data_IF_140542567782
#
_entry.id   IF_140542567782
#
_cell.length_a   1.000
_cell.length_b   1.000
_cell.length_c   1.000
_cell.angle_alpha   90.00
_cell.angle_beta   90.00
_cell.angle_gamma   90.00
#
_symmetry.space_group_name_H-M   'P 1'
#
loop_
_entity.id
_entity.type
_entity.pdbx_description
1 polymer ?
#
# COMPACT_ATOMS: atom_id res chain seq x y z
N UNK A 1 -57.57 31.70 -25.06
CA UNK A 1 -56.83 33.00 -24.48
C UNK A 1 -55.96 31.70 -23.29
N UNK A 2 -54.73 31.68 -23.82
CA UNK A 2 -53.80 31.20 -22.92
C UNK A 2 -53.67 31.58 -21.38
N UNK A 3 -53.61 30.25 -20.51
CA UNK A 3 -53.09 30.93 -19.01
C UNK A 3 -52.14 29.60 -18.87
N UNK A 4 -50.83 29.45 -19.00
CA UNK A 4 -50.30 28.22 -18.28
C UNK A 4 -50.09 28.80 -16.66
N UNK A 5 -49.76 27.75 -16.09
CA UNK A 5 -49.66 27.67 -14.76
C UNK A 5 -47.72 26.83 -14.26
N UNK A 6 -46.82 28.01 -14.70
CA UNK A 6 -45.93 27.50 -13.90
C UNK A 6 -45.67 26.88 -12.61
N UNK A 7 -45.40 25.76 -12.09
CA UNK A 7 -45.35 25.42 -10.65
C UNK A 7 -43.57 26.36 -10.50
N UNK A 8 -43.32 27.10 -9.15
CA UNK A 8 -41.51 27.44 -9.16
C UNK A 8 -41.52 26.19 -8.32
N UNK A 9 -40.24 25.28 -8.43
CA UNK A 9 -40.16 24.32 -7.54
C UNK A 9 -38.78 24.90 -6.93
N UNK A 10 -39.07 25.48 -5.48
CA UNK A 10 -38.26 26.01 -4.76
C UNK A 10 -37.17 24.80 -3.86
N UNK A 11 -35.71 24.87 -4.76
CA UNK A 11 -35.00 23.70 -4.81
C UNK A 11 -33.58 24.44 -3.23
N UNK A 12 -34.30 24.25 -1.98
CA UNK A 12 -33.46 24.28 -1.27
C UNK A 12 -31.90 23.42 -0.97
N UNK A 13 -30.78 24.34 -1.29
CA UNK A 13 -29.18 23.57 -1.74
C UNK A 13 -29.04 23.18 0.02
N UNK A 14 -29.65 22.30 0.74
CA UNK A 14 -28.35 21.24 1.97
C UNK A 14 -26.96 21.34 1.28
N UNK A 15 -25.91 22.27 1.67
CA UNK A 15 -24.60 22.08 1.38
C UNK A 15 -24.44 21.66 2.94
N UNK A 16 -24.01 20.40 2.58
CA UNK A 16 -23.50 18.99 3.38
C UNK A 16 -21.95 19.48 3.31
N UNK A 17 -21.26 20.09 4.19
CA UNK A 17 -19.75 20.34 4.21
C UNK A 17 -19.87 19.40 5.53
N UNK A 18 -19.01 17.93 4.23
CA UNK A 18 -18.44 17.19 4.79
C UNK A 18 -16.89 17.56 4.69
N UNK A 19 -16.55 17.30 5.99
CA UNK A 19 -14.82 17.77 6.38
C UNK A 19 -14.00 16.56 5.70
N UNK A 20 -13.39 16.84 5.04
CA UNK A 20 -11.95 16.36 4.61
C UNK A 20 -11.37 16.15 5.77
N UNK A 21 -10.57 15.08 6.58
CA UNK A 21 -9.70 14.53 7.12
C UNK A 21 -8.69 14.35 6.59
N UNK A 22 -7.59 15.56 6.41
CA UNK A 22 -6.50 15.02 6.00
C UNK A 22 -5.84 14.73 6.62
N UNK A 23 -5.11 13.07 6.27
CA UNK A 23 -4.62 12.31 6.66
C UNK A 23 -3.02 13.25 6.89
N UNK A 24 -2.05 13.40 7.72
CA UNK A 24 -1.36 13.95 7.85
C UNK A 24 -0.13 12.37 7.48
N UNK A 25 0.78 12.72 7.06
CA UNK A 25 2.09 11.47 7.21
C UNK A 25 2.27 11.06 8.61
N UNK A 26 2.27 10.05 9.07
CA UNK A 26 2.76 9.99 10.62
C UNK A 26 3.96 10.34 10.31
N UNK A 27 5.22 10.09 9.41
CA UNK A 27 6.50 10.09 9.86
C UNK A 27 7.01 11.06 10.26
N UNK A 28 7.69 10.93 11.04
CA UNK A 28 8.61 12.05 12.60
C UNK A 28 7.33 12.36 13.49
N UNK A 29 6.17 11.61 13.55
CA UNK A 29 4.96 12.14 14.64
C UNK A 29 5.91 11.32 15.80
N UNK A 30 5.99 12.40 16.91
CA UNK A 30 6.10 11.10 17.66
C UNK A 30 5.32 10.55 18.50
N UNK A 31 5.94 9.35 18.90
CA UNK A 31 5.62 8.02 19.13
C UNK A 31 5.75 7.74 20.54
N UNK A 32 5.75 7.81 21.79
CA UNK A 32 6.34 7.23 22.70
C UNK A 32 5.63 5.97 23.44
N UNK A 33 4.09 5.60 23.27
CA UNK A 33 3.76 4.43 23.13
C UNK A 33 3.05 4.46 21.73
N UNK A 34 2.12 3.14 21.55
CA UNK A 34 1.81 2.43 20.20
C UNK A 34 0.80 3.44 20.72
N UNK A 35 0.45 3.81 19.27
CA UNK A 35 -1.27 4.35 18.94
C UNK A 35 -2.10 3.47 19.18
N UNK A 36 -3.37 3.58 19.48
CA UNK A 36 -4.38 2.70 19.39
C UNK A 36 -4.68 2.28 18.22
N UNK A 37 -5.02 0.72 18.47
CA UNK A 37 -5.34 0.17 17.23
C UNK A 37 -3.65 -0.39 16.53
N UNK A 38 -2.69 -0.13 17.17
CA UNK A 38 -1.22 -0.40 17.32
C UNK A 38 -0.57 -1.56 18.41
N UNK A 39 -0.09 -2.26 18.15
CA UNK A 39 0.86 -3.01 18.64
C UNK A 39 2.49 -3.15 18.71
N UNK A 40 3.12 -2.51 19.91
CA UNK A 40 4.47 -2.41 19.67
C UNK A 40 5.00 -3.35 20.35
N UNK A 41 6.12 -3.58 19.39
CA UNK A 41 7.29 -4.92 19.64
C UNK A 41 8.77 -4.27 20.41
N UNK A 42 9.60 -3.81 21.12
CA UNK A 42 10.23 -3.79 21.10
C UNK A 42 11.54 -4.24 20.91
N UNK A 43 12.71 -4.21 20.03
CA UNK A 43 13.87 -4.40 19.73
C UNK A 43 14.45 -5.89 20.34
N UNK A 44 13.88 -6.35 21.59
CA UNK A 44 14.15 -7.30 22.05
C UNK A 44 13.01 -8.69 22.77
N UNK A 45 11.57 -8.18 22.05
CA UNK A 45 10.96 -8.95 22.68
C UNK A 45 11.14 -10.28 21.77
N UNK A 46 11.64 -10.11 20.68
CA UNK A 46 11.46 -10.89 19.44
C UNK A 46 12.65 -11.12 18.54
N UNK A 47 12.78 -12.64 18.38
CA UNK A 47 14.08 -12.84 17.41
C UNK A 47 14.12 -12.24 15.78
N UNK A 48 13.97 -11.00 15.86
CA UNK A 48 14.83 -10.10 14.71
C UNK A 48 16.29 -10.78 14.20
N UNK A 49 16.33 -11.13 12.86
CA UNK A 49 17.92 -11.44 12.19
C UNK A 49 18.36 -10.40 12.07
N UNK A 50 19.90 -10.25 12.34
CA UNK A 50 20.52 -9.09 12.05
C UNK A 50 21.67 -9.76 11.07
N UNK A 51 22.03 -9.16 10.11
CA UNK A 51 23.26 -8.95 8.91
C UNK A 51 24.24 -7.91 9.37
N UNK A 52 25.48 -8.61 9.58
CA UNK A 52 26.25 -7.48 9.85
C UNK A 52 27.09 -7.29 11.36
N UNK A 53 27.31 -5.95 11.67
CA UNK A 53 28.28 -6.03 12.86
C UNK A 53 27.23 -4.62 14.22
N UNK A 54 26.42 -6.07 14.80
CA UNK A 54 25.48 -5.31 15.46
C UNK A 54 26.02 -4.79 16.78
N UNK A 55 24.90 -4.21 17.71
CA UNK A 55 25.70 -3.96 19.02
C UNK A 55 24.35 -3.42 20.04
N UNK A 56 23.69 -3.96 21.18
CA UNK A 56 23.23 -3.53 21.95
C UNK A 56 23.31 -2.14 22.33
N UNK A 57 23.03 -0.98 22.66
CA UNK A 57 22.79 0.26 23.25
C UNK A 57 22.77 -0.09 24.66
N UNK A 58 23.19 0.78 25.51
CA UNK A 58 22.97 0.55 26.79
C UNK A 58 22.22 2.18 27.32
N UNK A 59 21.82 2.89 26.51
CA UNK A 59 21.24 3.61 26.50
C UNK A 59 19.88 4.21 26.25
N UNK A 60 18.77 4.66 27.33
CA UNK A 60 18.01 4.74 27.25
C UNK A 60 16.80 5.04 25.42
N UNK A 61 17.55 5.98 24.86
CA UNK A 61 17.29 6.32 23.65
C UNK A 61 16.89 5.32 22.46
N UNK A 62 18.41 4.70 22.72
CA UNK A 62 18.41 2.90 21.44
C UNK A 62 18.59 1.88 22.38
N UNK A 63 17.79 1.01 21.80
CA UNK A 63 17.71 -0.54 21.74
C UNK A 63 18.80 -1.08 20.98
N UNK A 64 19.35 -0.87 19.67
CA UNK A 64 20.36 -1.56 19.01
C UNK A 64 20.67 -1.05 17.93
N UNK A 65 21.98 -0.96 17.82
CA UNK A 65 22.46 -0.13 16.79
C UNK A 65 23.75 -0.88 15.84
N UNK A 66 23.72 -0.12 14.65
CA UNK A 66 25.41 -0.64 13.81
C UNK A 66 25.60 0.47 13.09
N UNK A 67 27.20 0.31 13.04
CA UNK A 67 27.63 1.75 12.99
C UNK A 67 29.28 1.18 11.67
N UNK A 68 29.74 1.98 11.19
CA UNK A 68 30.98 1.37 10.31
C UNK A 68 30.75 0.23 9.52
N UNK A 69 29.93 -0.18 9.31
CA UNK A 69 29.49 -0.84 8.17
C UNK A 69 28.49 -0.59 7.67
N UNK A 70 28.64 -0.47 6.13
CA UNK A 70 27.38 -0.16 5.18
C UNK A 70 26.84 -1.70 4.77
N UNK A 71 25.70 -1.50 4.23
CA UNK A 71 25.27 -2.48 3.82
C UNK A 71 24.49 -3.48 5.10
N UNK A 72 24.75 -3.51 6.20
CA UNK A 72 24.24 -4.12 7.45
C UNK A 72 22.92 -4.04 7.41
N UNK A 73 22.11 -5.19 7.48
CA UNK A 73 20.81 -5.65 7.40
C UNK A 73 20.17 -5.74 8.81
N UNK A 74 19.08 -5.71 8.90
CA UNK A 74 17.69 -5.88 9.96
C UNK A 74 16.85 -6.35 9.41
N UNK A 75 16.21 -8.12 9.70
CA UNK A 75 15.51 -8.64 8.83
C UNK A 75 14.70 -9.69 9.87
N UNK A 76 13.33 -8.98 9.44
CA UNK A 76 12.17 -9.75 10.11
C UNK A 76 10.84 -10.21 9.23
N UNK A 77 9.96 -10.93 9.38
CA UNK A 77 8.64 -11.66 9.05
C UNK A 77 7.55 -10.83 9.91
N UNK A 78 6.19 -10.27 9.22
CA UNK A 78 5.33 -10.01 10.01
C UNK A 78 4.00 -10.83 9.53
N UNK A 79 2.56 -11.45 9.64
CA UNK A 79 1.84 -11.48 9.21
C UNK A 79 0.47 -10.43 9.93
N UNK A 80 0.17 -9.52 8.82
CA UNK A 80 -0.52 -8.51 8.71
C UNK A 80 -0.97 -7.55 7.69
N UNK A 81 -1.16 -6.29 7.76
CA UNK A 81 -1.56 -5.58 6.35
C UNK A 81 -0.16 -4.03 6.43
N UNK A 82 0.60 -4.11 7.61
CA UNK A 82 1.02 -2.68 7.95
C UNK A 82 2.29 -3.04 8.79
N UNK A 83 3.46 -2.20 8.73
CA UNK A 83 4.47 -1.88 10.11
C UNK A 83 4.96 -0.80 10.09
N UNK A 84 5.34 -0.35 11.33
CA UNK A 84 5.98 1.10 11.46
C UNK A 84 7.26 0.74 12.23
N UNK A 85 8.21 1.47 11.70
CA UNK A 85 9.51 1.23 12.31
C UNK A 85 9.72 2.67 12.97
N UNK A 86 10.18 2.68 14.58
CA UNK A 86 10.04 3.56 15.82
C UNK A 86 11.70 4.07 16.08
N UNK A 87 11.94 4.99 16.10
CA UNK A 87 13.46 5.49 16.56
C UNK A 87 13.46 6.67 16.26
N UNK A 88 14.73 7.69 16.44
CA UNK A 88 14.72 9.09 16.86
C UNK A 88 15.68 9.41 15.80
N UNK A 89 15.79 11.17 15.83
CA UNK A 89 17.06 11.40 15.40
C UNK A 89 18.62 11.38 16.04
N UNK A 90 19.17 11.51 15.04
CA UNK A 90 20.51 11.76 15.91
C UNK A 90 21.92 12.30 14.90
N UNK A 91 22.20 13.19 15.47
CA UNK A 91 23.94 13.90 14.55
C UNK A 91 24.69 12.93 13.94
N UNK A 92 24.58 11.92 14.39
CA UNK A 92 25.28 10.99 13.49
C UNK A 92 24.48 9.14 13.28
N UNK A 93 23.01 9.24 13.22
CA UNK A 93 22.25 8.59 12.79
C UNK A 93 22.37 8.49 11.30
N UNK A 94 22.04 7.59 10.45
CA UNK A 94 21.91 7.04 9.01
C UNK A 94 21.19 8.04 8.68
N UNK A 95 21.90 8.40 7.18
CA UNK A 95 21.33 9.25 6.37
C UNK A 95 20.82 8.48 5.02
N UNK A 96 20.58 7.27 4.96
CA UNK A 96 20.22 5.69 3.81
C UNK A 96 19.95 4.67 4.34
N UNK A 97 18.66 4.64 4.54
CA UNK A 97 18.04 3.56 4.91
C UNK A 97 16.80 3.11 4.06
N UNK A 98 16.99 2.04 3.43
CA UNK A 98 16.20 1.11 2.64
C UNK A 98 15.36 0.82 3.26
N UNK A 99 13.99 0.07 2.81
CA UNK A 99 13.38 -0.89 3.12
C UNK A 99 12.96 -1.37 1.94
N UNK A 100 12.52 -2.86 2.23
CA UNK A 100 12.06 -3.93 1.31
C UNK A 100 11.26 -4.73 2.09
N UNK A 101 10.30 -4.74 1.11
CA UNK A 101 8.82 -5.83 1.53
C UNK A 101 8.93 -7.02 0.42
N UNK A 102 9.26 -8.18 0.96
CA UNK A 102 9.42 -9.21 -0.17
C UNK A 102 9.96 -9.09 -1.38
N UNK A 103 11.48 -8.73 -0.99
CA UNK A 103 12.63 -8.13 -1.81
C UNK A 103 12.01 -6.93 -2.60
N UNK A 104 11.11 -6.13 -2.43
CA UNK A 104 10.95 -5.10 -3.52
C UNK A 104 11.10 -3.94 -2.32
N UNK A 105 11.64 -2.82 -2.55
CA UNK A 105 12.23 -1.84 -2.71
C UNK A 105 11.15 -0.76 -2.22
N UNK A 106 10.59 -0.43 -0.97
CA UNK A 106 9.19 -0.02 -0.20
C UNK A 106 9.17 1.70 -0.12
N UNK A 107 10.63 1.66 0.28
CA UNK A 107 10.85 2.94 1.21
C UNK A 107 12.19 3.22 1.00
N UNK A 108 12.60 4.61 1.81
CA UNK A 108 13.76 5.20 2.22
C UNK A 108 13.60 6.31 3.37
N UNK A 109 14.40 5.87 4.06
CA UNK A 109 13.98 7.11 5.90
C UNK A 109 15.62 7.33 6.12
N UNK A 110 15.32 8.30 7.26
CA UNK A 110 17.06 8.96 7.48
C UNK A 110 16.65 9.35 9.08
N UNK A 111 17.53 9.10 10.05
CA UNK A 111 17.95 8.66 10.79
C UNK A 111 18.87 10.50 11.57
N UNK A 112 19.24 11.02 10.84
CA UNK A 112 20.08 12.25 10.60
C UNK A 112 19.14 13.21 11.16
N UNK A 113 19.65 13.98 12.46
CA UNK A 113 18.90 15.31 12.78
C UNK A 113 19.64 15.51 14.35
N UNK A 114 19.23 16.77 14.91
CA UNK A 114 19.10 16.83 16.37
C UNK A 114 18.62 15.86 16.68
N UNK A 115 18.98 15.18 18.36
CA UNK A 115 18.24 14.45 18.97
C UNK A 115 17.55 15.01 20.25
N UNK A 116 16.91 15.20 20.74
CA UNK A 116 15.69 15.50 21.49
C UNK A 116 14.89 14.22 22.09
N UNK A 117 15.63 13.32 21.97
CA UNK A 117 15.53 11.65 22.66
C UNK A 117 13.71 11.57 22.24
N UNK A 118 13.22 12.34 21.52
CA UNK A 118 11.95 11.90 21.31
C UNK A 118 11.64 10.65 20.31
N UNK A 119 10.93 9.84 20.21
CA UNK A 119 10.80 8.07 19.28
C UNK A 119 9.42 9.08 18.56
N UNK A 120 9.83 8.69 17.63
CA UNK A 120 9.25 8.70 16.55
C UNK A 120 8.81 7.41 15.44
N UNK A 121 8.03 7.92 14.72
CA UNK A 121 7.79 6.63 13.89
C UNK A 121 8.25 7.32 12.32
N UNK A 122 9.33 6.29 12.02
CA UNK A 122 10.62 7.13 11.09
C UNK A 122 10.40 6.33 9.56
N UNK A 123 9.39 5.37 9.50
CA UNK A 123 8.97 4.61 8.85
C UNK A 123 7.74 3.37 8.81
N UNK A 124 6.59 4.18 8.16
CA UNK A 124 5.47 3.45 8.25
C UNK A 124 5.34 2.87 6.48
N UNK A 125 5.10 2.00 6.36
CA UNK A 125 5.14 0.79 5.77
C UNK A 125 3.66 0.89 4.58
N UNK A 126 3.60 1.09 3.45
CA UNK A 126 2.23 0.72 2.79
C UNK A 126 1.33 -0.04 3.51
N UNK A 127 0.32 0.54 3.15
CA UNK A 127 -0.96 -1.16 3.38
C UNK A 127 -0.65 -1.78 2.15
N UNK A 128 -0.51 -3.26 2.93
CA UNK A 128 -0.47 -4.89 1.94
C UNK A 128 -1.61 -5.36 2.11
N UNK A 129 -1.45 -6.46 1.27
CA UNK A 129 -2.65 -7.58 1.64
C UNK A 129 -2.09 -8.28 3.18
N UNK A 130 -3.23 -8.44 3.84
CA UNK A 130 -3.28 -9.24 5.52
C UNK A 130 -2.74 -10.90 4.75
N UNK A 131 -0.98 -11.15 5.06
CA UNK A 131 -0.86 -12.51 4.34
C UNK A 131 0.61 -12.14 5.50
N UNK A 132 1.53 -13.39 5.41
CA UNK A 132 2.96 -13.06 5.57
C UNK A 132 3.43 -12.09 4.84
N UNK A 133 4.44 -11.41 5.47
CA UNK A 133 5.51 -10.43 4.68
C UNK A 133 7.07 -10.91 5.02
N UNK A 134 7.95 -10.52 4.22
CA UNK A 134 9.51 -10.52 4.40
C UNK A 134 9.62 -9.24 4.55
N UNK A 135 10.15 -8.79 5.32
CA UNK A 135 10.98 -7.27 5.79
C UNK A 135 12.79 -7.16 5.87
N UNK A 136 13.66 -6.58 4.91
CA UNK A 136 14.63 -6.02 4.95
C UNK A 136 14.68 -4.84 5.01
N UNK A 137 15.38 -4.26 6.37
CA UNK A 137 15.66 -2.80 6.77
C UNK A 137 17.69 -2.78 6.50
N UNK A 138 17.73 -1.91 5.54
CA UNK A 138 19.44 -2.06 4.76
C UNK A 138 19.75 -0.55 5.37
N UNK A 139 20.72 -0.58 6.14
CA UNK A 139 21.71 0.37 6.51
C UNK A 139 22.72 0.82 5.31
N UNK A 140 22.80 1.54 4.42
CA UNK A 140 23.54 1.99 3.35
C UNK A 140 24.35 2.75 3.94
N UNK A 141 24.65 3.19 5.05
CA UNK A 141 25.62 4.17 5.57
C UNK A 141 26.93 3.71 6.57
N UNK A 142 27.80 4.14 6.95
CA UNK A 142 28.33 4.19 7.89
C UNK A 142 28.15 4.18 9.09
N UNK A 143 27.01 5.24 9.30
CA UNK A 143 26.63 5.76 10.58
C UNK A 143 25.43 4.99 11.24
N UNK A 144 24.80 5.69 11.94
CA UNK A 144 24.07 4.55 13.12
C UNK A 144 23.09 4.31 12.35
N UNK A 145 22.32 3.17 12.62
CA UNK A 145 21.23 2.84 12.66
C UNK A 145 20.16 2.35 14.24
N UNK A 146 19.35 3.27 13.92
CA UNK A 146 18.83 3.28 15.76
C UNK A 146 17.64 2.36 15.32
N UNK A 147 17.39 1.44 16.21
CA UNK A 147 16.54 0.44 16.30
C UNK A 147 15.63 0.55 17.56
N UNK A 148 14.42 1.38 17.95
CA UNK A 148 13.67 1.17 19.00
C UNK A 148 12.37 -0.07 19.02
N UNK A 149 11.66 0.23 18.51
CA UNK A 149 10.82 -0.97 18.06
C UNK A 149 9.80 -1.08 16.73
N UNK A 150 9.31 -2.08 16.32
CA UNK A 150 8.09 -1.95 15.30
C UNK A 150 6.88 -1.80 16.15
N UNK A 151 6.17 -1.22 15.80
CA UNK A 151 4.45 -0.65 15.84
C UNK A 151 3.90 -2.44 14.33
N UNK A 152 3.01 -2.80 14.36
CA UNK A 152 1.95 -3.57 13.60
C UNK A 152 0.33 -3.63 14.20
N UNK A 153 -0.40 -3.06 13.37
CA UNK A 153 -1.72 -3.33 13.46
C UNK A 153 -2.43 -4.45 14.92
N UNK A 154 -3.09 -4.23 15.42
CA UNK A 154 -3.66 -5.14 16.15
C UNK A 154 -4.76 -6.66 15.41
N UNK A 155 -3.67 -7.52 15.68
CA UNK A 155 -4.09 -8.75 15.05
C UNK A 155 -3.58 -9.27 14.30
N UNK A 156 -1.86 -8.17 13.84
CA UNK A 156 -1.06 -8.59 13.31
C UNK A 156 -0.26 -9.92 14.66
N UNK A 157 1.07 -10.44 13.24
CA UNK A 157 2.39 -11.32 14.32
C UNK A 157 3.41 -10.98 13.88
N UNK A 158 4.35 -10.34 14.75
CA UNK A 158 5.72 -10.19 14.06
C UNK A 158 6.07 -11.71 14.35
N UNK A 159 6.99 -12.14 12.92
CA UNK A 159 7.88 -13.22 13.34
C UNK A 159 9.20 -13.48 12.86
N UNK A 160 10.18 -14.79 13.12
CA UNK A 160 11.49 -14.46 12.88
C UNK A 160 11.50 -14.43 11.87
N UNK A 161 12.77 -13.72 10.97
CA UNK A 161 12.99 -13.83 9.25
C UNK A 161 12.96 -14.87 9.22
N UNK A 162 11.97 -15.32 8.33
CA UNK A 162 11.95 -16.86 6.87
C UNK A 162 12.16 -16.10 5.65
N UNK A 163 12.97 -15.92 5.08
CA UNK A 163 12.86 -15.68 3.52
C UNK A 163 12.46 -16.48 2.51
N UNK A 164 11.35 -17.13 3.23
CA UNK A 164 9.81 -17.53 2.75
C UNK A 164 9.58 -16.45 1.15
N UNK A 165 10.83 -16.44 0.00
CA UNK A 165 10.34 -15.85 -1.32
C UNK A 165 8.64 -15.71 -1.37
N UNK A 166 8.06 -14.63 -1.63
CA UNK A 166 6.48 -15.54 -1.99
C UNK A 166 7.22 -16.17 -3.22
N UNK A 167 6.20 -17.71 -2.95
CA UNK A 167 6.78 -18.61 -3.78
C UNK A 167 6.62 -18.46 -4.98
N UNK A 168 7.21 -18.04 -5.82
CA UNK A 168 6.63 -17.73 -7.70
C UNK A 168 5.09 -18.40 -7.77
N UNK A 169 4.34 -17.58 -7.90
CA UNK A 169 2.81 -18.27 -8.54
C UNK A 169 3.56 -19.06 -9.44
N UNK A 170 2.97 -20.71 -8.76
CA UNK A 170 3.56 -21.77 -9.24
C UNK A 170 3.62 -21.45 -11.42
N UNK A 171 4.89 -21.30 -11.82
CA UNK A 171 5.30 -20.80 -13.53
C UNK A 171 4.14 -22.49 -13.98
N UNK A 172 3.31 -21.56 -14.61
CA UNK A 172 1.88 -22.22 -15.15
C UNK A 172 2.39 -23.35 -15.98
N UNK A 173 2.24 -24.47 -15.70
CA UNK A 173 2.13 -25.88 -16.33
C UNK A 173 1.66 -25.19 -17.90
N UNK A 174 2.16 -26.09 -18.91
CA UNK A 174 1.47 -26.12 -20.38
C UNK A 174 0.23 -26.82 -19.97
N UNK A 175 -0.90 -25.57 -19.91
CA UNK A 175 -2.22 -25.93 -19.41
C UNK A 175 -2.51 -26.89 -20.52
N UNK A 176 -3.48 -27.96 -20.85
CA UNK A 176 -4.10 -29.09 -21.94
C UNK A 176 -5.09 -27.80 -22.41
N UNK A 177 -4.70 -27.86 -23.81
CA UNK A 177 -5.95 -27.01 -24.36
C UNK A 177 -7.03 -26.81 -23.94
N UNK A 178 -7.24 -25.42 -23.80
CA UNK A 178 -8.81 -24.96 -23.21
C UNK A 178 -9.66 -25.49 -23.80
N UNK A 179 -10.09 -26.59 -22.94
CA UNK A 179 -11.72 -27.22 -23.11
C UNK A 179 -12.65 -25.84 -22.62
N UNK A 180 -13.53 -25.54 -23.69
CA UNK A 180 -14.32 -24.36 -23.85
C UNK A 180 -14.87 -23.92 -22.13
N UNK A 181 -14.25 -22.66 -21.99
CA UNK A 181 -14.54 -22.18 -20.68
C UNK A 181 -16.63 -21.86 -20.18
N UNK A 182 -16.54 -22.83 -19.49
CA UNK A 182 -18.12 -22.40 -19.53
C UNK A 182 -18.76 -20.97 -19.64
N UNK A 183 -19.74 -20.98 -20.30
CA UNK A 183 -20.21 -19.64 -20.74
C UNK A 183 -20.37 -18.81 -18.80
N UNK A 184 -20.16 -17.77 -18.96
CA UNK A 184 -20.07 -16.76 -17.39
C UNK A 184 -21.88 -16.88 -17.30
N UNK A 185 -21.98 -17.40 -15.78
CA UNK A 185 -23.40 -16.94 -15.85
C UNK A 185 -24.11 -15.78 -16.33
N UNK A 186 -24.83 -15.66 -16.81
CA UNK A 186 -25.89 -14.75 -17.62
C UNK A 186 -26.46 -13.96 -16.62
N UNK A 187 -25.94 -12.59 -16.48
CA UNK A 187 -26.67 -11.32 -15.65
C UNK A 187 -25.51 -10.52 -15.27
N UNK A 188 -24.89 -10.18 -15.20
CA UNK A 188 -23.73 -9.46 -14.39
C UNK A 188 -21.92 -9.14 -15.41
N UNK A 189 -22.62 -8.10 -15.92
CA UNK A 189 -21.32 -7.45 -16.75
C UNK A 189 -22.02 -5.97 -17.15
N UNK A 190 -20.54 -5.17 -17.26
CA UNK A 190 -20.77 -3.47 -17.12
C UNK A 190 -19.60 -3.19 -18.31
N UNK A 191 -20.12 -1.70 -19.01
CA UNK A 191 -19.46 -1.43 -20.05
C UNK A 191 -18.31 -0.18 -18.85
N UNK A 192 -17.33 -0.20 -18.22
CA UNK A 192 -16.48 0.90 -17.51
C UNK A 192 -16.24 1.93 -18.67
N UNK A 193 -16.46 2.91 -18.48
CA UNK A 193 -15.94 4.34 -19.02
C UNK A 193 -15.07 5.09 -18.36
N UNK A 194 -13.88 5.41 -18.68
CA UNK A 194 -12.91 5.89 -18.15
C UNK A 194 -12.60 7.32 -18.56
N UNK A 195 -12.92 8.39 -18.08
CA UNK A 195 -12.41 9.48 -18.85
C UNK A 195 -11.23 10.40 -18.17
N UNK A 196 -10.14 10.04 -18.53
CA UNK A 196 -9.23 10.80 -18.18
C UNK A 196 -9.17 12.49 -18.17
N UNK A 197 -8.25 12.92 -17.54
CA UNK A 197 -7.76 14.41 -17.45
C UNK A 197 -7.86 15.62 -19.23
N UNK A 198 -7.23 14.29 -19.58
CA UNK A 198 -7.54 15.25 -21.28
C UNK A 198 -8.33 15.32 -21.98
N UNK A 199 -9.39 14.05 -21.33
CA UNK A 199 -10.86 14.49 -22.49
C UNK A 199 -10.62 12.73 -23.09
N UNK A 200 -9.29 12.19 -23.01
CA UNK A 200 -9.44 10.69 -23.55
C UNK A 200 -10.53 9.70 -22.63
N UNK A 201 -11.23 9.27 -23.42
CA UNK A 201 -11.90 8.15 -22.75
C UNK A 201 -11.56 6.82 -23.49
N UNK A 202 -11.92 6.33 -22.19
CA UNK A 202 -11.15 4.22 -21.98
C UNK A 202 -12.33 3.69 -22.05
N UNK A 203 -12.76 2.37 -22.97
CA UNK A 203 -13.73 1.63 -22.91
C UNK A 203 -13.21 0.58 -22.39
N UNK A 204 -13.89 -0.34 -21.63
CA UNK A 204 -13.75 -1.46 -21.14
C UNK A 204 -14.85 -2.16 -20.61
N UNK A 205 -14.93 -3.61 -21.56
CA UNK A 205 -16.48 -4.45 -21.56
C UNK A 205 -15.45 -5.64 -19.80
N UNK A 206 -16.27 -5.53 -18.73
CA UNK A 206 -15.86 -6.11 -17.50
C UNK A 206 -16.99 -6.95 -16.82
N UNK A 207 -16.49 -8.12 -15.87
CA UNK A 207 -17.27 -8.73 -15.29
C UNK A 207 -18.31 -7.54 -14.00
N UNK A 208 -19.22 -7.48 -13.51
CA UNK A 208 -19.15 -6.99 -12.39
C UNK A 208 -18.36 -6.82 -11.25
N UNK A 209 -17.66 -7.78 -10.59
CA UNK A 209 -16.47 -8.63 -10.02
C UNK A 209 -15.26 -7.58 -10.13
N UNK A 210 -15.00 -7.30 -11.81
CA UNK A 210 -13.98 -6.59 -11.80
C UNK A 210 -14.43 -5.14 -12.15
N UNK A 211 -15.53 -4.77 -11.85
CA UNK A 211 -16.10 -3.57 -12.21
C UNK A 211 -16.03 -2.86 -10.47
N UNK A 212 -16.17 -3.64 -9.73
CA UNK A 212 -16.21 -3.91 -7.88
C UNK A 212 -14.62 -3.20 -7.72
N UNK A 213 -13.67 -4.25 -8.09
CA UNK A 213 -12.49 -4.17 -8.47
C UNK A 213 -11.86 -3.19 -8.10
N UNK A 214 -12.50 -2.27 -9.44
CA UNK A 214 -11.97 -0.92 -10.26
C UNK A 214 -12.31 0.31 -9.30
N UNK A 215 -13.38 0.05 -8.79
CA UNK A 215 -14.15 0.82 -8.13
C UNK A 215 -14.10 1.09 -6.70
N UNK A 216 -13.57 -0.24 -5.79
CA UNK A 216 -12.79 -0.12 -4.45
C UNK A 216 -11.27 0.51 -4.54
N UNK A 217 -10.55 -0.09 -5.48
CA UNK A 217 -9.46 0.45 -6.11
C UNK A 217 -9.84 2.04 -6.16
N UNK A 218 -10.40 2.60 -6.69
CA UNK A 218 -10.57 4.02 -6.89
C UNK A 218 -11.54 4.61 -5.15
N UNK A 219 -12.06 4.34 -5.05
CA UNK A 219 -12.43 4.61 -3.59
C UNK A 219 -11.53 4.54 -2.58
N UNK A 220 -10.76 3.48 -2.61
CA UNK A 220 -9.46 3.57 -1.67
C UNK A 220 -8.04 4.62 -2.01
N UNK A 221 -8.18 4.82 -3.02
CA UNK A 221 -7.13 5.72 -3.58
C UNK A 221 -7.49 7.21 -2.95
N UNK A 222 -9.11 7.39 -3.53
CA UNK A 222 -9.17 8.41 -3.43
C UNK A 222 -9.58 8.43 -2.08
N UNK A 223 -9.39 7.80 -0.60
CA UNK A 223 -9.69 7.71 0.68
C UNK A 223 -8.36 8.17 1.33
N UNK A 224 -7.03 8.16 0.13
CA UNK A 224 -5.77 8.08 0.70
C UNK A 224 -5.13 7.08 0.79
N UNK A 225 -5.40 5.55 0.25
CA UNK A 225 -4.96 4.45 0.66
C UNK A 225 -4.55 3.59 -0.98
N UNK A 226 -3.90 2.53 -0.59
CA UNK A 226 -3.56 1.80 -2.17
C UNK A 226 -3.21 2.37 -3.31
N UNK A 227 -2.95 1.72 -4.62
CA UNK A 227 -2.03 2.16 -5.52
C UNK A 227 -2.05 3.02 -6.09
N UNK A 228 -1.45 4.21 -6.36
CA UNK A 228 -1.64 5.22 -7.78
C UNK A 228 -2.17 4.74 -9.26
N UNK A 229 -1.94 3.28 -9.38
CA UNK A 229 -2.22 2.53 -10.66
C UNK A 229 -2.98 1.34 -10.64
N UNK A 230 -3.97 1.02 -11.31
CA UNK A 230 -5.06 -0.10 -11.42
C UNK A 230 -4.86 -0.88 -12.70
N UNK A 231 -4.29 -1.71 -13.12
CA UNK A 231 -4.64 -2.66 -14.31
C UNK A 231 -5.57 -3.33 -14.69
N UNK A 232 -6.17 -2.94 -15.26
CA UNK A 232 -7.69 -3.44 -15.86
C UNK A 232 -7.33 -4.58 -17.21
N UNK A 233 -7.75 -5.66 -17.38
CA UNK A 233 -7.41 -6.66 -18.00
C UNK A 233 -8.50 -6.30 -19.32
N UNK A 234 -7.68 -6.24 -20.48
CA UNK A 234 -8.59 -6.10 -22.07
C UNK A 234 -9.41 -7.19 -22.50
N UNK A 235 -9.44 -8.36 -21.83
CA UNK A 235 -10.05 -9.66 -21.88
C UNK A 235 -9.54 -10.25 -23.53
N UNK A 236 -10.80 -10.91 -24.32
CA UNK A 236 -10.42 -11.17 -25.47
C UNK A 236 -11.00 -9.98 -26.40
N UNK A 237 -11.84 -8.97 -26.02
CA UNK A 237 -12.48 -8.15 -26.78
C UNK A 237 -11.48 -6.89 -27.59
N UNK A 238 -10.13 -6.92 -26.71
CA UNK A 238 -9.51 -6.12 -27.29
C UNK A 238 -7.76 -6.69 -27.38
N UNK A 239 -7.63 -8.24 -26.78
CA UNK A 239 -6.24 -8.76 -26.84
C UNK A 239 -5.55 -8.82 -28.17
N UNK A 240 -6.18 -8.77 -29.09
CA UNK A 240 -5.18 -8.65 -30.35
C UNK A 240 -4.00 -10.19 -30.04
N UNK A 241 -2.76 -10.11 -30.83
CA UNK A 241 -2.16 -11.17 -30.71
C UNK A 241 -0.96 -11.63 -29.59
N UNK A 242 -1.84 -10.83 -28.27
CA UNK A 242 -0.96 -10.84 -27.16
C UNK A 242 -1.83 -11.94 -26.40
N UNK A 243 -0.36 -12.58 -25.62
CA UNK A 243 -0.84 -13.68 -24.68
C UNK A 243 -1.93 -13.39 -23.30
N UNK A 244 -1.57 -12.05 -23.03
CA UNK A 244 -2.01 -10.77 -22.26
C UNK A 244 -2.30 -9.64 -22.48
N UNK A 245 -3.33 -8.71 -22.21
CA UNK A 245 -2.96 -7.10 -22.18
C UNK A 245 -3.59 -6.43 -21.28
N UNK A 246 -3.07 -5.95 -20.85
CA UNK A 246 -3.58 -4.62 -19.55
C UNK A 246 -3.82 -3.40 -20.09
N UNK A 247 -4.45 -2.58 -19.99
CA UNK A 247 -4.15 -1.23 -19.67
C UNK A 247 -3.88 -0.52 -18.03
N UNK A 248 -3.12 0.37 -17.69
CA UNK A 248 -3.05 0.84 -16.35
C UNK A 248 -3.41 2.31 -16.23
N UNK A 249 -4.59 2.48 -15.61
CA UNK A 249 -5.33 3.30 -15.36
C UNK A 249 -4.66 4.21 -13.85
N UNK A 250 -4.10 5.59 -14.11
CA UNK A 250 -2.92 6.50 -13.06
C UNK A 250 -4.62 6.95 -12.56
N UNK A 251 -4.46 7.13 -11.15
CA UNK A 251 -5.66 7.46 -9.92
C UNK A 251 -5.65 9.15 -10.48
N UNK A 252 -5.03 10.17 -10.37
CA UNK A 252 -4.58 11.36 -10.89
C UNK A 252 -4.45 11.91 -11.81
N UNK A 253 -4.90 10.74 -12.90
CA UNK A 253 -5.36 10.91 -14.55
C UNK A 253 -7.16 10.70 -14.97
N UNK A 254 -7.37 10.07 -13.86
CA UNK A 254 -9.13 9.94 -13.76
C UNK A 254 -10.18 11.78 -13.63
N UNK A 255 -10.57 11.71 -14.85
CA UNK A 255 -11.31 13.13 -14.75
C UNK A 255 -13.04 12.35 -13.83
N UNK A 256 -13.52 11.50 -14.71
CA UNK A 256 -14.48 10.75 -13.94
C UNK A 256 -14.90 9.29 -14.96
N UNK A 257 -15.30 8.58 -14.03
CA UNK A 257 -15.92 7.03 -14.91
C UNK A 257 -17.52 7.00 -15.14
N UNK A 258 -17.81 6.38 -15.88
CA UNK A 258 -19.11 5.81 -15.63
C UNK A 258 -19.44 4.18 -16.18
N UNK A 259 -19.97 3.42 -14.56
CA UNK A 259 -20.57 2.22 -15.44
C UNK A 259 -21.98 1.80 -15.79
N UNK A 260 -21.68 1.00 -17.03
CA UNK A 260 -22.94 0.98 -17.87
C UNK A 260 -23.57 -0.38 -17.36
N UNK A 261 -24.22 -1.62 -16.75
CA UNK A 261 -24.38 -2.63 -16.46
C UNK A 261 -25.24 -3.20 -17.66
N UNK A 262 -25.21 -4.20 -18.33
CA UNK A 262 -25.91 -5.13 -19.20
C UNK A 262 -25.83 -6.93 -18.73
N UNK A 263 -27.32 -7.01 -19.45
CA UNK A 263 -27.54 -8.19 -19.59
C UNK A 263 -26.91 -8.94 -21.04
N UNK A 264 -26.59 -9.87 -20.96
CA UNK A 264 -26.33 -10.51 -22.07
C UNK A 264 -27.84 -11.43 -22.52
N UNK A 265 -28.30 -10.84 -23.72
CA UNK A 265 -29.62 -11.69 -23.91
C UNK A 265 -29.40 -13.09 -23.99
#
# INVERSE_FOLDING_TARGET
MKKYLLPVVLSIFLVLSFSFHAFASSTGQESKDAESGWKRYPYNEFNISYEGQWKVCEVSSCTKNVRYTSGSKMKFNFVGEQFRFISYYWSNGSKDIDVYIDGVKTGNFSLIGNDDSTWRIMYESPILASKEHSVEIVNNTTDYLYVVALDLPDGSTLQPFDPKTPEPEPKPEPKPEPKPEPEPVQGERAILVVTMTTGLEKEFDLSMGEVNDFINWYENKQAGSGTASYAINKHNNNKGPFSSRKDYVIFDKILTFEVNEYSVK
#
